data_IF_736705379857
#
_entry.id   IF_736705379857
#
_cell.length_a   1.000
_cell.length_b   1.000
_cell.length_c   1.000
_cell.angle_alpha   90.00
_cell.angle_beta   90.00
_cell.angle_gamma   90.00
#
_symmetry.space_group_name_H-M   'P 1'
#
loop_
_entity.id
_entity.type
_entity.pdbx_description
1 polymer ?
#
# COMPACT_ATOMS: atom_id res chain seq x y z
N UNK A 1 -10.63 16.90 44.48
CA UNK A 1 -11.17 15.94 43.31
C UNK A 1 -10.92 14.93 43.41
N UNK A 2 -11.12 13.68 44.33
CA UNK A 2 -10.47 12.39 44.40
C UNK A 2 -11.48 12.16 43.21
N UNK A 3 -11.20 11.46 41.94
CA UNK A 3 -12.29 11.13 40.73
C UNK A 3 -11.40 9.63 40.22
N UNK A 4 -11.19 8.83 41.29
CA UNK A 4 -11.57 7.04 40.42
C UNK A 4 -12.18 6.29 41.46
N UNK A 5 -13.20 5.32 41.08
CA UNK A 5 -13.96 4.39 41.83
C UNK A 5 -13.26 3.01 41.86
N UNK A 6 -11.93 3.32 41.43
CA UNK A 6 -10.83 2.09 41.86
C UNK A 6 -10.97 1.65 43.28
N UNK A 7 -11.33 -0.01 43.60
CA UNK A 7 -10.89 -0.23 45.23
C UNK A 7 -9.88 0.27 45.74
N UNK A 8 -8.66 0.74 45.15
CA UNK A 8 -7.20 1.14 45.21
C UNK A 8 -7.07 2.62 45.12
N UNK A 9 -8.15 3.19 44.60
CA UNK A 9 -7.97 4.78 44.38
C UNK A 9 -7.03 4.94 43.42
N UNK A 10 -6.24 3.98 42.74
CA UNK A 10 -5.48 3.76 41.37
C UNK A 10 -5.59 4.18 40.03
N UNK A 11 -4.98 5.32 39.29
CA UNK A 11 -5.67 5.46 38.15
C UNK A 11 -4.40 4.25 37.11
N UNK A 12 -5.38 3.15 36.89
CA UNK A 12 -4.87 2.04 35.69
C UNK A 12 -4.75 2.41 34.42
N UNK A 13 -3.53 2.63 33.60
CA UNK A 13 -4.00 3.17 32.09
C UNK A 13 -2.71 1.62 31.41
N UNK A 14 -3.99 0.98 30.73
CA UNK A 14 -3.43 -0.10 30.10
C UNK A 14 -2.97 0.38 28.58
N UNK A 15 -2.04 0.24 28.14
CA UNK A 15 -1.39 0.75 26.45
C UNK A 15 -0.65 -0.35 25.98
N UNK A 16 -1.21 -0.20 24.78
CA UNK A 16 -0.36 -1.54 24.45
C UNK A 16 1.36 -1.02 23.85
N UNK A 17 2.45 -1.74 24.24
CA UNK A 17 3.46 -1.44 24.30
C UNK A 17 4.15 -0.41 22.73
N UNK A 18 3.61 -0.68 21.62
CA UNK A 18 3.86 0.13 20.26
C UNK A 18 2.66 1.34 20.02
N UNK A 19 1.91 1.77 21.22
CA UNK A 19 0.29 2.77 20.91
C UNK A 19 1.21 3.60 20.79
N UNK A 20 2.72 4.38 21.12
CA UNK A 20 3.31 5.99 20.84
C UNK A 20 3.30 5.55 19.21
N UNK A 21 4.02 4.73 18.74
CA UNK A 21 3.85 5.09 17.17
C UNK A 21 3.27 4.52 16.68
N UNK A 22 2.14 4.10 16.66
CA UNK A 22 0.50 4.49 16.29
C UNK A 22 -0.09 5.22 16.18
N UNK A 23 0.06 6.09 17.49
CA UNK A 23 -0.35 7.46 17.29
C UNK A 23 0.60 8.32 16.30
N UNK A 24 1.79 8.09 16.54
CA UNK A 24 2.60 9.29 15.17
C UNK A 24 2.13 9.15 14.06
N UNK A 25 1.80 7.25 13.14
CA UNK A 25 1.85 7.24 12.14
C UNK A 25 0.62 7.75 11.67
N UNK A 26 -0.48 7.38 13.02
CA UNK A 26 -1.62 8.64 12.58
C UNK A 26 -1.95 9.77 11.82
N UNK A 27 -1.31 10.75 13.05
CA UNK A 27 -0.88 12.12 12.99
C UNK A 27 -0.40 12.48 11.63
N UNK A 28 0.47 12.01 10.97
CA UNK A 28 1.69 11.34 9.80
C UNK A 28 0.42 11.22 8.65
N UNK A 29 -0.76 10.21 8.84
CA UNK A 29 -1.83 10.25 7.96
C UNK A 29 -2.36 11.68 7.79
N UNK A 30 -2.73 12.07 8.74
CA UNK A 30 -3.84 13.23 8.95
C UNK A 30 -3.27 14.53 8.28
N UNK A 31 -1.92 14.75 8.51
CA UNK A 31 -1.05 15.54 7.79
C UNK A 31 -1.65 16.45 6.69
N UNK A 32 -1.52 17.44 6.35
CA UNK A 32 -1.98 18.09 5.26
C UNK A 32 -0.67 17.92 4.15
N UNK A 33 -1.16 17.28 3.26
CA UNK A 33 -0.69 17.00 1.56
C UNK A 33 -0.72 15.44 2.00
N UNK A 34 -0.08 15.02 3.18
CA UNK A 34 -0.36 13.80 3.02
C UNK A 34 -1.59 12.46 3.09
N UNK A 35 -2.39 13.33 3.88
CA UNK A 35 -4.01 12.90 3.56
C UNK A 35 -4.30 12.58 2.01
N UNK A 36 -4.16 13.22 1.04
CA UNK A 36 -4.18 13.12 -0.68
C UNK A 36 -3.26 12.00 -0.99
N UNK A 37 -2.41 11.99 -0.68
CA UNK A 37 -1.13 11.06 -1.38
C UNK A 37 -1.82 9.72 -0.80
N UNK A 38 -1.69 9.54 0.81
CA UNK A 38 -2.63 8.48 1.04
C UNK A 38 -4.37 7.96 0.67
N UNK A 39 -4.96 8.71 0.28
CA UNK A 39 -5.83 8.45 -0.43
C UNK A 39 -5.47 7.67 -1.86
N UNK A 40 -4.57 8.05 -2.15
CA UNK A 40 -3.95 7.68 -3.49
C UNK A 40 -3.68 5.80 -3.44
N UNK A 41 -3.61 5.43 -2.35
CA UNK A 41 -2.86 4.16 -1.94
C UNK A 41 -3.82 3.08 -2.13
N UNK A 42 -5.46 3.56 -2.26
CA UNK A 42 -6.51 2.48 -2.48
C UNK A 42 -6.10 2.53 -3.86
N UNK A 43 -6.26 3.42 -4.97
CA UNK A 43 -6.02 2.98 -6.46
C UNK A 43 -5.12 2.31 -6.71
N UNK A 44 -3.63 2.20 -5.99
CA UNK A 44 -2.19 2.11 -6.73
C UNK A 44 -2.08 0.64 -5.63
N UNK A 45 -1.60 1.02 -4.71
CA UNK A 45 -1.07 -0.20 -3.43
C UNK A 45 -1.96 -0.98 -3.58
N UNK A 46 -3.30 -0.93 -3.00
CA UNK A 46 -4.22 -1.58 -2.64
C UNK A 46 -5.12 -2.54 -4.10
N UNK A 47 -4.88 -1.73 -5.22
CA UNK A 47 -5.20 -2.31 -6.16
C UNK A 47 -4.10 -3.15 -6.87
N UNK A 48 -3.02 -3.13 -6.29
CA UNK A 48 -2.19 -3.85 -6.67
C UNK A 48 -2.10 -5.11 -6.25
N UNK A 49 -2.24 -5.11 -4.70
CA UNK A 49 -2.58 -6.15 -4.29
C UNK A 49 -3.55 -7.14 -4.47
N UNK A 50 -4.80 -6.39 -4.63
CA UNK A 50 -6.13 -7.17 -5.31
C UNK A 50 -5.60 -8.12 -6.45
N UNK A 51 -5.03 -7.39 -7.35
CA UNK A 51 -4.81 -7.97 -8.47
C UNK A 51 -3.72 -9.26 -8.34
N UNK A 52 -2.96 -9.11 -7.42
CA UNK A 52 -1.74 -10.03 -7.79
C UNK A 52 -2.23 -10.92 -6.82
N UNK A 53 -3.22 -11.33 -5.61
CA UNK A 53 -3.77 -12.11 -5.25
C UNK A 53 -4.83 -12.71 -6.14
N UNK A 54 -5.70 -12.32 -6.76
CA UNK A 54 -6.09 -12.79 -7.45
C UNK A 54 -5.36 -13.47 -9.25
N UNK A 55 -4.54 -12.68 -9.85
CA UNK A 55 -4.18 -13.33 -10.79
C UNK A 55 -3.26 -14.14 -10.52
N UNK A 56 -2.26 -13.78 -9.72
CA UNK A 56 -1.07 -14.53 -9.10
C UNK A 56 -1.24 -15.54 -8.38
N UNK A 57 -1.95 -15.91 -8.02
CA UNK A 57 -2.27 -16.90 -6.27
C UNK A 57 -1.67 -16.61 -5.38
N UNK A 58 -2.30 -15.43 -4.86
CA UNK A 58 -1.31 -15.42 -3.50
C UNK A 58 -2.93 -15.07 -2.51
N UNK A 59 -3.73 -15.42 -3.32
CA UNK A 59 -5.07 -15.91 -2.18
C UNK A 59 -4.95 -17.01 -0.90
N UNK A 60 -4.09 -18.04 -1.62
CA UNK A 60 -3.64 -18.85 -0.90
C UNK A 60 -2.29 -19.44 -0.78
N UNK A 61 -1.60 -19.44 0.52
CA UNK A 61 -0.04 -20.15 0.32
C UNK A 61 -0.10 -21.41 -0.40
N UNK A 62 0.37 -22.01 -1.27
CA UNK A 62 0.91 -22.89 -1.81
C UNK A 62 2.23 -23.35 -1.43
N UNK A 63 2.93 -22.49 -1.17
CA UNK A 63 4.46 -23.04 -0.54
C UNK A 63 4.40 -23.07 0.96
N UNK A 64 5.43 -24.12 1.18
CA UNK A 64 5.82 -24.53 2.74
C UNK A 64 6.72 -24.19 3.32
N UNK A 65 6.67 -23.12 4.37
CA UNK A 65 7.83 -22.55 5.25
C UNK A 65 7.77 -20.77 4.35
N UNK A 66 8.51 -20.01 5.55
CA UNK A 66 8.51 -18.59 5.45
C UNK A 66 8.95 -17.77 4.27
N UNK A 67 10.28 -18.45 3.96
CA UNK A 67 11.72 -17.70 2.91
C UNK A 67 11.43 -18.47 1.98
N UNK A 68 10.62 -19.44 1.22
CA UNK A 68 9.63 -19.77 0.01
C UNK A 68 9.19 -18.96 -0.04
N UNK A 69 8.10 -18.36 0.59
CA UNK A 69 6.64 -17.62 0.37
C UNK A 69 7.39 -16.00 -0.16
N UNK A 70 8.27 -16.23 0.98
CA UNK A 70 9.31 -14.46 0.51
C UNK A 70 9.43 -14.59 -0.92
N UNK A 71 10.32 -15.52 -1.20
CA UNK A 71 11.00 -15.39 -2.70
C UNK A 71 9.64 -15.54 -3.72
N UNK A 72 8.53 -16.62 -3.14
CA UNK A 72 6.97 -16.10 -4.34
C UNK A 72 6.67 -14.82 -4.37
N UNK A 73 6.56 -14.11 -3.12
CA UNK A 73 6.01 -12.67 -3.35
C UNK A 73 6.77 -12.06 -4.01
N UNK A 74 8.37 -11.52 -3.62
CA UNK A 74 9.44 -11.07 -3.90
C UNK A 74 9.36 -10.80 -5.55
N UNK A 75 9.84 -12.45 -6.46
CA UNK A 75 9.51 -12.46 -7.71
C UNK A 75 7.93 -12.17 -8.11
N UNK A 76 7.36 -12.02 -7.54
CA UNK A 76 6.09 -11.74 -8.37
C UNK A 76 5.60 -9.85 -8.47
N UNK A 77 5.87 -9.47 -7.30
CA UNK A 77 6.43 -7.77 -7.32
C UNK A 77 6.92 -7.01 -8.18
N UNK A 78 8.49 -7.94 -8.56
CA UNK A 78 9.65 -7.41 -8.90
C UNK A 78 8.99 -7.82 -10.67
N UNK A 79 8.12 -8.40 -10.98
CA UNK A 79 7.86 -8.38 -12.21
C UNK A 79 6.59 -7.98 -12.85
N UNK A 80 5.82 -7.45 -11.35
CA UNK A 80 4.74 -6.57 -11.79
C UNK A 80 4.97 -4.65 -11.60
N UNK A 81 6.64 -4.52 -10.70
CA UNK A 81 7.06 -3.47 -11.13
C UNK A 81 7.31 -3.14 -12.18
N UNK A 82 8.42 -3.84 -13.13
CA UNK A 82 9.16 -4.10 -14.33
C UNK A 82 8.19 -3.87 -14.95
N UNK A 83 6.69 -4.73 -15.07
CA UNK A 83 5.51 -4.46 -16.28
C UNK A 83 4.98 -2.78 -16.13
N UNK A 84 4.97 -2.07 -15.16
CA UNK A 84 4.35 -1.21 -15.02
C UNK A 84 5.84 -0.27 -15.42
N UNK A 85 6.94 -0.25 -15.28
CA UNK A 85 8.45 0.65 -15.86
C UNK A 85 8.41 0.85 -17.37
N UNK A 86 7.96 -0.81 -17.80
CA UNK A 86 7.73 -0.96 -19.15
C UNK A 86 6.80 -0.10 -19.79
N UNK A 87 5.81 -0.13 -18.84
CA UNK A 87 4.51 0.44 -19.60
C UNK A 87 4.77 1.98 -19.52
N UNK A 88 5.11 2.72 -18.62
CA UNK A 88 5.55 4.01 -18.17
C UNK A 88 6.72 4.43 -19.81
N UNK A 89 7.88 3.66 -19.86
CA UNK A 89 8.64 4.32 -20.78
C UNK A 89 8.21 4.11 -22.48
N UNK A 90 7.22 2.98 -22.93
CA UNK A 90 6.50 3.18 -23.76
C UNK A 90 5.43 4.04 -24.17
N UNK A 91 4.64 4.34 -22.67
CA UNK A 91 4.26 5.57 -22.79
C UNK A 91 4.72 6.91 -23.55
N UNK A 92 5.55 7.16 -22.26
CA UNK A 92 6.18 8.23 -22.46
C UNK A 92 6.63 8.09 -24.42
N UNK A 93 7.65 6.90 -24.48
CA UNK A 93 7.70 7.05 -26.06
C UNK A 93 7.30 7.32 -26.92
N UNK A 94 5.63 6.66 -27.19
CA UNK A 94 4.87 6.79 -27.51
C UNK A 94 4.29 8.86 -28.18
N UNK A 95 4.40 8.97 -26.84
CA UNK A 95 4.21 10.53 -26.39
C UNK A 95 4.99 11.42 -26.45
N UNK A 96 6.47 11.13 -26.87
CA UNK A 96 7.48 11.98 -27.28
C UNK A 96 7.78 11.86 -28.86
N UNK A 97 7.45 10.22 -29.46
CA UNK A 97 7.63 9.86 -30.94
C UNK A 97 6.55 10.60 -31.56
N UNK A 98 5.51 10.51 -31.30
CA UNK A 98 4.23 11.53 -32.11
C UNK A 98 3.14 12.80 -30.93
N UNK A 99 4.05 13.50 -31.36
CA UNK A 99 3.43 14.76 -30.18
C UNK A 99 2.16 14.84 -29.86
N UNK A 100 1.95 15.39 -28.67
CA UNK A 100 0.61 15.37 -27.70
C UNK A 100 -0.90 15.31 -28.53
N UNK A 101 -1.38 15.54 -29.55
CA UNK A 101 -2.09 15.80 -30.32
C UNK A 101 -3.01 15.09 -31.54
N UNK A 102 -2.79 13.53 -31.09
CA UNK A 102 -3.26 12.36 -31.62
C UNK A 102 -3.69 11.41 -31.20
N UNK A 103 -3.52 11.06 -29.95
CA UNK A 103 -4.08 9.72 -29.21
C UNK A 103 -5.11 9.40 -28.58
N UNK A 104 -6.28 10.23 -28.87
CA UNK A 104 -7.65 10.33 -28.33
C UNK A 104 -8.36 9.00 -29.22
N UNK A 105 -7.77 8.40 -30.28
CA UNK A 105 -8.35 7.23 -31.12
C UNK A 105 -7.90 6.17 -31.44
N UNK A 106 -6.79 5.21 -30.73
CA UNK A 106 -6.32 4.42 -30.95
C UNK A 106 -6.51 3.00 -29.80
N UNK A 107 -6.78 3.54 -28.43
CA UNK A 107 -7.33 2.56 -27.15
C UNK A 107 -8.79 2.65 -27.10
N UNK A 108 -9.45 2.08 -28.04
CA UNK A 108 -11.39 1.87 -27.75
C UNK A 108 -10.77 0.34 -28.13
#
# INVERSE_FOLDING_TARGET
SVCTTSKNHQKVVTRHIWKEYLEQCEDIRHQRGMKELYQHRKETIERLFGTAKEYHNLRYTREKGKSKMEDKIGLTLACLNLKTLIQTLWGQHLCRRFGSNRFKCLLA
#
